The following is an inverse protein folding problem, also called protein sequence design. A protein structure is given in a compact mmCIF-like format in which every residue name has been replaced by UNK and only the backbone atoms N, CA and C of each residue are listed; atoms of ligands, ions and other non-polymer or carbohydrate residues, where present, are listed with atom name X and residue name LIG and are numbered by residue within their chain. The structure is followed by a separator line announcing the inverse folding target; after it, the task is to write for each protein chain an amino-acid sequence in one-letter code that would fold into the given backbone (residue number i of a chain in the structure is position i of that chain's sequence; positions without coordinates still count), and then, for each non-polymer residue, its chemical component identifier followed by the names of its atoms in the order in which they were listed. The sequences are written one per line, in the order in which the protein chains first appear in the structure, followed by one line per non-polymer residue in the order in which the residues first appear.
data_IF_313977093224
#
_entry.id   IF_313977093224
#
_cell.length_a   1.000
_cell.length_b   1.000
_cell.length_c   1.000
_cell.angle_alpha   90.00
_cell.angle_beta   90.00
_cell.angle_gamma   90.00
#
_symmetry.space_group_name_H-M   'P 1'
#
loop_
_entity.id
_entity.type
_entity.pdbx_description
1 polymer ?
#
# COMPACT_ATOMS: atom_id res chain seq x y z
N UNK A 1 1.17 -13.95 -20.33
CA UNK A 1 2.66 -13.61 -19.82
C UNK A 1 3.02 -12.27 -20.29
N UNK A 2 3.43 -12.25 -21.41
CA UNK A 2 4.43 -10.49 -21.83
C UNK A 2 2.78 -9.40 -21.67
N UNK A 3 1.59 -9.59 -22.27
CA UNK A 3 0.48 -8.66 -21.52
C UNK A 3 0.41 -8.13 -19.93
N UNK A 4 0.51 -9.43 -19.55
CA UNK A 4 0.49 -9.53 -17.49
C UNK A 4 1.66 -8.92 -17.37
N UNK A 5 3.05 -8.79 -18.22
CA UNK A 5 4.29 -7.87 -17.35
C UNK A 5 3.56 -6.23 -17.84
N UNK A 6 3.52 -5.85 -19.23
CA UNK A 6 3.06 -4.71 -19.57
C UNK A 6 2.07 -4.37 -18.94
N UNK A 7 1.18 -4.68 -18.12
CA UNK A 7 -0.23 -4.32 -17.58
C UNK A 7 0.82 -3.97 -16.15
N UNK A 8 1.21 -4.54 -15.50
CA UNK A 8 2.02 -4.99 -13.90
C UNK A 8 2.80 -3.23 -14.07
N UNK A 9 3.73 -3.43 -15.18
CA UNK A 9 4.54 -2.64 -15.32
C UNK A 9 3.39 -0.81 -15.60
N UNK A 10 2.85 -1.31 -16.41
CA UNK A 10 1.77 -0.08 -16.22
C UNK A 10 1.03 0.48 -14.94
N UNK A 11 0.91 -0.54 -14.33
CA UNK A 11 0.51 -0.36 -12.69
C UNK A 11 0.99 1.17 -12.04
N UNK A 12 2.79 1.00 -11.84
CA UNK A 12 3.37 1.33 -11.22
C UNK A 12 3.40 2.70 -12.06
N UNK A 13 3.67 3.22 -13.43
CA UNK A 13 3.89 4.08 -14.22
C UNK A 13 2.60 4.94 -13.90
N UNK A 14 1.31 4.40 -13.90
CA UNK A 14 0.00 5.09 -13.81
C UNK A 14 -0.48 5.39 -12.81
N UNK A 15 -0.12 5.05 -11.48
CA UNK A 15 -0.59 5.11 -10.21
C UNK A 15 -0.05 6.46 -9.93
N UNK A 16 0.77 7.87 -10.21
CA UNK A 16 0.72 9.20 -10.09
C UNK A 16 -0.45 9.54 -10.40
N UNK A 17 -0.38 9.89 -11.65
CA UNK A 17 -1.44 10.04 -12.53
C UNK A 17 -3.06 10.01 -12.95
N UNK A 18 -3.42 8.91 -12.16
CA UNK A 18 -4.19 8.16 -11.48
C UNK A 18 -4.73 9.24 -10.03
N UNK A 19 -3.75 8.68 -8.84
CA UNK A 19 -3.83 9.76 -8.38
C UNK A 19 -4.25 11.00 -7.88
N UNK A 20 -3.89 11.64 -8.89
CA UNK A 20 -3.75 13.11 -9.25
C UNK A 20 -5.22 13.17 -10.17
N UNK A 21 -5.63 12.55 -10.96
CA UNK A 21 -6.97 12.64 -11.75
C UNK A 21 -8.49 12.58 -11.02
N UNK A 22 -7.98 11.48 -9.73
CA UNK A 22 -9.02 11.21 -8.75
C UNK A 22 -9.11 11.72 -7.45
N UNK A 23 -8.33 12.64 -7.65
CA UNK A 23 -7.98 13.67 -6.14
C UNK A 23 -9.19 14.16 -5.36
N UNK A 24 -10.32 14.94 -6.48
CA UNK A 24 -11.40 15.34 -6.17
C UNK A 24 -12.45 14.53 -5.47
N UNK A 25 -12.18 13.30 -6.04
CA UNK A 25 -13.30 11.96 -5.02
C UNK A 25 -13.19 11.71 -3.89
N UNK A 26 -14.45 11.54 -3.00
CA UNK A 26 -14.28 11.05 -1.05
C UNK A 26 -13.69 9.71 -1.43
N UNK A 27 -12.88 10.00 -0.16
CA UNK A 27 -12.26 8.64 0.31
C UNK A 27 -12.57 6.91 -0.51
N UNK A 28 -13.84 6.51 0.00
CA UNK A 28 -14.41 5.45 -0.38
C UNK A 28 -14.27 5.09 -1.97
N UNK A 29 -15.52 5.92 -3.07
CA UNK A 29 -14.76 5.96 -4.45
C UNK A 29 -13.66 6.35 -4.83
N UNK A 30 -12.97 6.71 -4.43
CA UNK A 30 -11.66 7.05 -5.21
C UNK A 30 -10.31 5.94 -4.94
N UNK A 31 -10.70 5.29 -3.24
CA UNK A 31 -9.64 3.55 -3.09
C UNK A 31 -10.49 2.72 -4.35
N UNK A 32 -12.03 2.34 -4.50
CA UNK A 32 -12.79 1.70 -5.44
C UNK A 32 -11.89 1.74 -7.02
N UNK A 33 -12.12 2.99 -7.44
CA UNK A 33 -11.61 3.29 -8.49
C UNK A 33 -10.26 3.05 -9.11
N UNK A 34 -9.22 3.39 -8.04
CA UNK A 34 -7.87 3.27 -7.92
C UNK A 34 -7.43 1.66 -7.91
N UNK A 35 -8.36 1.12 -7.29
CA UNK A 35 -8.10 -0.71 -7.18
C UNK A 35 -8.48 -1.37 -8.64
N UNK A 36 -9.47 -0.78 -8.83
CA UNK A 36 -10.35 -1.18 -10.10
C UNK A 36 -9.42 -1.11 -11.05
N UNK A 37 -9.29 0.30 -11.51
CA UNK A 37 -8.81 0.46 -12.78
C UNK A 37 -6.99 0.29 -12.61
N UNK A 38 -6.53 -0.05 -11.87
CA UNK A 38 -4.87 -0.29 -11.47
C UNK A 38 -4.83 -1.88 -11.97
N UNK A 39 -5.56 -2.62 -11.11
CA UNK A 39 -5.29 -3.82 -10.83
C UNK A 39 -6.81 -4.96 -11.29
N UNK A 40 -7.48 -4.22 -11.69
CA UNK A 40 -8.35 -5.24 -12.84
C UNK A 40 -7.76 -6.23 -13.92
N UNK A 41 -7.59 -5.43 -14.96
CA UNK A 41 -6.61 -5.76 -15.91
C UNK A 41 -5.36 -6.65 -15.73
N UNK A 42 -4.76 -6.57 -14.91
CA UNK A 42 -3.44 -7.53 -14.52
C UNK A 42 -3.52 -8.96 -13.80
N UNK A 43 -4.75 -8.26 -13.03
CA UNK A 43 -5.42 -9.59 -12.34
C UNK A 43 -6.47 -11.04 -13.14
N UNK A 44 -6.71 -10.15 -13.96
CA UNK A 44 -7.90 -10.60 -15.05
C UNK A 44 -6.91 -11.81 -15.70
N UNK A 45 -5.84 -11.05 -16.73
CA UNK A 45 -4.94 -11.70 -17.09
C UNK A 45 -4.13 -12.90 -16.65
N UNK A 46 -3.16 -12.73 -15.15
CA UNK A 46 -2.99 -13.75 -14.64
C UNK A 46 -4.02 -15.05 -14.42
N UNK A 47 -5.17 -14.69 -14.24
CA UNK A 47 -6.28 -15.45 -13.66
C UNK A 47 -6.94 -16.42 -14.98
N UNK A 48 -6.58 -15.79 -16.35
CA UNK A 48 -6.56 -16.86 -17.13
C UNK A 48 -5.15 -17.56 -17.38
N UNK A 49 -4.23 -17.74 -17.02
CA UNK A 49 -3.13 -18.76 -17.25
C UNK A 49 -3.61 -20.37 -16.92
N UNK A 50 -4.53 -20.34 -15.77
CA UNK A 50 -5.17 -21.73 -15.35
C UNK A 50 -5.95 -22.27 -15.95
N UNK A 51 -6.74 -21.76 -16.50
CA UNK A 51 -8.07 -22.19 -17.66
C UNK A 51 -7.23 -22.74 -19.19
N UNK A 52 -6.05 -21.46 -19.43
CA UNK A 52 -5.73 -21.67 -20.42
C UNK A 52 -4.37 -22.96 -20.46
N UNK A 53 -3.38 -23.29 -19.35
CA UNK A 53 -2.86 -24.10 -19.13
C UNK A 53 -3.79 -26.11 -19.23
N UNK A 54 -5.07 -25.75 -18.12
CA UNK A 54 -5.68 -26.77 -18.31
C UNK A 54 -6.31 -26.96 -19.99
N UNK A 55 -6.59 -26.18 -21.00
CA UNK A 55 -6.99 -26.30 -22.53
C UNK A 55 -6.19 -26.90 -23.03
N UNK A 56 -4.68 -26.45 -22.61
CA UNK A 56 -3.69 -27.46 -23.45
C UNK A 56 -3.43 -28.71 -23.12
N UNK A 57 -3.64 -29.03 -21.96
CA UNK A 57 -3.18 -30.71 -21.16
C UNK A 57 -4.07 -31.52 -21.54
N UNK A 58 -5.59 -31.11 -22.04
CA UNK A 58 -6.56 -31.55 -22.17
C UNK A 58 -6.61 -33.08 -23.49
N UNK A 59 -5.75 -33.89 -23.54
CA UNK A 59 -5.29 -34.49 -24.50
C UNK A 59 -6.39 -35.83 -25.09
N UNK A 60 -6.91 -36.09 -24.09
CA UNK A 60 -7.89 -37.12 -23.99
C UNK A 60 -8.56 -36.92 -23.15
N UNK A 61 -10.43 -37.42 -23.68
CA UNK A 61 -11.92 -36.88 -23.23
C UNK A 61 -11.85 -37.65 -21.65
N UNK A 62 -10.96 -39.03 -21.43
CA UNK A 62 -11.44 -39.79 -21.03
C UNK A 62 -10.86 -39.79 -19.68
N UNK A 63 -9.73 -38.96 -19.74
CA UNK A 63 -8.29 -38.38 -17.96
C UNK A 63 -8.75 -36.95 -17.79
N UNK A 64 -10.12 -36.32 -18.34
CA UNK A 64 -10.23 -34.72 -18.03
C UNK A 64 -10.70 -34.80 -16.38
N UNK A 65 -11.62 -34.84 -16.08
CA UNK A 65 -11.75 -34.89 -14.52
C UNK A 65 -10.32 -35.00 -13.16
N UNK A 66 -9.52 -36.19 -13.97
CA UNK A 66 -8.16 -36.37 -12.92
C UNK A 66 -7.19 -35.44 -13.26
N UNK A 67 -7.02 -35.15 -14.53
CA UNK A 67 -5.95 -34.05 -15.00
C UNK A 67 -6.66 -32.27 -14.43
N UNK A 68 -8.04 -32.09 -14.91
CA UNK A 68 -7.99 -31.06 -14.33
C UNK A 68 -8.19 -30.90 -12.82
N UNK A 69 -8.43 -31.72 -11.82
CA UNK A 69 -8.87 -31.61 -10.54
C UNK A 69 -7.54 -31.76 -10.08
N UNK A 70 -6.39 -32.41 -10.31
CA UNK A 70 -5.05 -31.93 -9.66
C UNK A 70 -4.88 -30.46 -10.67
N UNK A 71 -4.76 -30.32 -11.85
CA UNK A 71 -4.45 -28.59 -11.99
C UNK A 71 -4.57 -27.79 -10.78
N UNK A 72 -6.05 -27.76 -10.50
CA UNK A 72 -7.02 -27.14 -9.65
C UNK A 72 -6.56 -27.01 -8.38
N UNK A 73 -6.23 -28.11 -7.65
CA UNK A 73 -5.71 -28.67 -6.22
C UNK A 73 -4.06 -28.39 -6.29
N UNK A 74 -3.13 -28.07 -7.24
CA UNK A 74 -2.32 -27.08 -6.88
C UNK A 74 -2.27 -25.62 -7.59
N UNK A 75 -3.23 -25.50 -8.19
CA UNK A 75 -3.66 -23.81 -7.91
C UNK A 75 -4.22 -23.05 -6.83
N UNK A 76 -4.70 -24.01 -6.43
CA UNK A 76 -5.34 -23.80 -4.86
C UNK A 76 -4.29 -23.33 -3.81
N UNK A 77 -3.77 -24.33 -3.75
CA UNK A 77 -2.80 -24.83 -2.66
C UNK A 77 -1.49 -23.65 -3.01
N UNK A 78 -1.09 -23.53 -4.40
CA UNK A 78 0.08 -22.07 -4.81
C UNK A 78 -0.79 -20.91 -4.38
N UNK A 79 -2.01 -20.49 -4.70
CA UNK A 79 -2.73 -19.30 -3.90
C UNK A 79 -3.11 -18.43 -3.11
N UNK A 80 -2.82 -20.11 -1.97
CA UNK A 80 -3.33 -20.02 -0.89
C UNK A 80 -1.27 -19.38 -0.07
N UNK A 81 -0.47 -20.18 -0.17
CA UNK A 81 0.79 -20.14 0.28
C UNK A 81 1.33 -19.44 -0.36
N UNK A 82 0.89 -18.32 -1.70
CA UNK A 82 1.45 -17.19 -2.52
C UNK A 82 0.70 -16.05 -2.04
N UNK A 83 -0.59 -16.54 -1.42
CA UNK A 83 -1.39 -14.82 -0.32
C UNK A 83 -0.40 -14.82 0.41
N UNK A 84 -0.35 -15.79 1.48
CA UNK A 84 0.39 -15.50 3.06
C UNK A 84 1.81 -15.48 2.61
N UNK A 85 2.80 -15.89 1.49
CA UNK A 85 4.03 -15.61 1.25
C UNK A 85 4.21 -14.11 0.79
N UNK A 86 3.47 -13.90 0.36
CA UNK A 86 2.98 -12.02 -0.06
C UNK A 86 2.45 -10.79 0.71
N UNK A 87 1.58 -11.33 1.18
CA UNK A 87 1.32 -10.30 2.58
C UNK A 87 2.13 -10.04 3.85
N UNK A 88 2.73 -11.71 4.50
CA UNK A 88 3.29 -11.69 5.27
C UNK A 88 5.04 -11.23 5.37
N UNK A 89 5.38 -11.95 4.28
CA UNK A 89 7.05 -11.73 4.24
C UNK A 89 7.33 -11.38 3.03
N UNK A 90 6.81 -11.19 1.69
CA UNK A 90 7.32 -10.01 0.76
C UNK A 90 7.07 -8.91 0.94
N UNK A 91 5.42 -8.48 1.40
CA UNK A 91 5.38 -7.07 1.49
C UNK A 91 5.63 -6.50 2.37
N UNK A 92 6.02 -7.41 3.25
CA UNK A 92 6.85 -6.92 4.80
C UNK A 92 7.96 -6.54 4.72
N UNK A 93 8.50 -7.59 3.77
CA UNK A 93 10.44 -7.18 3.66
C UNK A 93 10.85 -6.34 2.45
N UNK A 94 9.93 -6.25 1.74
CA UNK A 94 10.30 -5.71 0.39
C UNK A 94 9.32 -4.39 -0.01
N UNK A 95 8.37 -3.95 0.58
CA UNK A 95 7.22 -3.13 0.49
C UNK A 95 6.48 -3.28 -0.85
N UNK A 96 5.48 -2.60 -0.48
CA UNK A 96 4.46 -3.28 -1.99
C UNK A 96 4.78 -2.83 -3.42
N UNK A 97 5.73 -1.35 -3.67
CA UNK A 97 6.00 -1.07 -5.37
C UNK A 97 6.93 -2.74 -5.66
N UNK A 98 7.87 -3.09 -4.50
CA UNK A 98 9.08 -3.57 -4.86
C UNK A 98 8.00 -4.87 -5.44
N UNK A 99 7.63 -5.25 -4.69
CA UNK A 99 6.32 -7.07 -5.08
C UNK A 99 5.86 -6.82 -6.60
N UNK A 100 5.11 -5.36 -6.93
CA UNK A 100 4.29 -5.52 -8.21
C UNK A 100 6.03 -5.36 -9.12
N UNK A 101 6.97 -4.66 -8.68
CA UNK A 101 7.60 -4.97 -10.02
C UNK A 101 8.34 -6.36 -10.03
N UNK A 102 8.82 -7.07 -8.63
CA UNK A 102 9.43 -8.57 -8.98
C UNK A 102 8.65 -9.14 -9.78
N UNK A 103 6.65 -9.08 -9.79
CA UNK A 103 5.71 -9.33 -10.15
C UNK A 103 6.28 -9.75 -11.85
N UNK A 104 6.06 -7.96 -12.24
CA UNK A 104 6.26 -7.57 -13.84
C UNK A 104 7.55 -8.01 -14.06
N UNK A 105 8.91 -8.44 -13.45
CA UNK A 105 9.79 -8.94 -14.02
C UNK A 105 9.94 -10.37 -14.05
N UNK A 106 9.44 -11.32 -13.09
CA UNK A 106 9.27 -12.42 -13.17
C UNK A 106 7.95 -12.84 -14.24
N UNK A 107 7.17 -12.03 -14.52
CA UNK A 107 6.56 -12.08 -15.90
C UNK A 107 6.85 -12.32 -17.06
N UNK A 108 7.98 -11.15 -16.88
CA UNK A 108 8.68 -10.82 -18.33
C UNK A 108 9.79 -11.72 -18.78
N UNK A 109 10.76 -12.18 -17.53
CA UNK A 109 11.15 -13.67 -17.96
C UNK A 109 10.67 -15.14 -18.11
N UNK A 110 9.27 -15.32 -17.86
CA UNK A 110 8.63 -16.59 -17.97
C UNK A 110 8.26 -16.32 -19.26
N UNK A 111 7.97 -14.66 -19.42
CA UNK A 111 7.41 -14.37 -21.30
C UNK A 111 8.48 -15.07 -22.21
N UNK A 112 9.51 -14.50 -21.56
CA UNK A 112 11.29 -14.75 -22.21
C UNK A 112 11.52 -16.24 -22.94
N UNK A 113 11.33 -17.00 -21.65
CA UNK A 113 11.64 -18.34 -21.86
C UNK A 113 10.81 -19.17 -22.25
N UNK A 114 9.72 -19.34 -21.90
CA UNK A 114 8.36 -20.36 -22.10
C UNK A 114 7.51 -19.73 -23.53
N UNK A 115 7.50 -17.78 -23.40
CA UNK A 115 7.01 -17.65 -25.10
C UNK A 115 7.36 -18.29 -25.99
N UNK A 116 6.60 -19.00 -26.89
CA UNK A 116 6.60 -18.60 -29.01
C UNK A 116 6.70 -17.43 -29.10
N UNK A 117 7.82 -16.54 -28.81
CA UNK A 117 8.33 -15.31 -29.38
C UNK A 117 8.29 -14.84 -30.60
N UNK A 118 8.86 -16.50 -31.02
CA UNK A 118 9.35 -16.59 -32.46
C UNK A 118 8.34 -17.21 -33.68
N UNK A 119 7.06 -17.25 -33.06
CA UNK A 119 5.98 -17.76 -33.79
C UNK A 119 5.13 -16.66 -34.55
N UNK A 120 5.25 -15.69 -34.17
CA UNK A 120 4.36 -14.13 -34.37
C UNK A 120 5.13 -13.23 -33.81
N UNK A 121 6.46 -12.86 -34.99
CA UNK A 121 7.12 -11.55 -34.74
C UNK A 121 6.82 -10.14 -34.46
N UNK A 122 5.75 -10.04 -35.24
CA UNK A 122 4.99 -8.50 -34.40
C UNK A 122 4.13 -9.16 -33.48
N UNK A 123 2.94 -9.65 -32.99
CA UNK A 123 2.84 -9.57 -31.57
C UNK A 123 3.85 -9.53 -30.70
N UNK A 124 5.20 -10.37 -30.26
CA UNK A 124 6.00 -9.96 -29.72
C UNK A 124 6.70 -8.52 -29.67
N UNK A 125 7.16 -8.13 -30.79
CA UNK A 125 7.38 -6.63 -30.81
C UNK A 125 6.38 -5.69 -30.27
N UNK A 126 5.22 -6.08 -30.62
CA UNK A 126 4.08 -5.01 -30.05
C UNK A 126 4.08 -5.24 -28.43
N UNK A 127 4.03 -6.26 -27.84
CA UNK A 127 4.15 -6.50 -26.36
C UNK A 127 5.69 -5.98 -25.70
N UNK A 128 6.66 -6.25 -26.64
CA UNK A 128 7.86 -6.31 -25.67
C UNK A 128 8.39 -5.19 -26.18
N UNK A 129 8.60 -4.29 -27.24
CA UNK A 129 8.92 -3.19 -26.77
C UNK A 129 8.20 -1.72 -25.53
N UNK A 130 6.92 -2.12 -25.66
CA UNK A 130 5.91 -1.22 -24.63
C UNK A 130 7.11 -1.31 -23.00
N UNK A 131 6.65 -2.73 -23.13
CA UNK A 131 7.28 -3.49 -21.89
C UNK A 131 8.58 -3.19 -21.20
N UNK A 132 9.31 -3.35 -22.13
CA UNK A 132 11.08 -2.69 -21.83
C UNK A 132 10.91 -1.12 -21.94
N UNK A 133 9.97 -0.29 -22.55
CA UNK A 133 10.14 0.93 -22.18
C UNK A 133 9.61 1.29 -20.96
N UNK A 134 8.45 1.03 -20.30
CA UNK A 134 7.97 1.14 -19.41
C UNK A 134 8.63 0.44 -18.41
N UNK A 135 9.76 -0.48 -18.29
CA UNK A 135 10.41 -0.72 -17.59
C UNK A 135 11.50 0.07 -17.33
N UNK A 136 11.78 0.33 -18.29
CA UNK A 136 13.07 1.22 -18.50
C UNK A 136 12.50 2.62 -17.84
N UNK A 137 11.51 2.95 -17.82
CA UNK A 137 11.07 4.25 -17.53
C UNK A 137 11.01 4.06 -15.68
N UNK A 138 10.26 3.11 -15.38
CA UNK A 138 10.20 2.74 -13.76
C UNK A 138 11.59 2.84 -13.04
N UNK A 139 12.25 1.99 -13.69
CA UNK A 139 13.90 1.36 -13.05
C UNK A 139 14.52 2.99 -13.00
N UNK A 140 13.85 4.06 -14.12
CA UNK A 140 14.76 5.40 -14.04
C UNK A 140 14.34 6.58 -13.49
N UNK A 141 13.12 6.52 -13.20
CA UNK A 141 11.76 7.29 -12.69
C UNK A 141 12.60 7.68 -11.14
N UNK A 142 12.74 8.92 -10.50
CA UNK A 142 12.82 9.10 -9.14
C UNK A 142 11.46 9.24 -8.58
N UNK A 143 10.31 8.02 -9.18
CA UNK A 143 8.83 7.87 -8.55
C UNK A 143 9.55 6.46 -7.45
N UNK A 144 10.62 6.01 -8.11
CA UNK A 144 10.84 4.85 -7.49
C UNK A 144 10.89 4.66 -5.67
N UNK A 145 11.19 6.46 -5.20
CA UNK A 145 11.37 6.46 -4.03
C UNK A 145 9.78 7.56 -3.60
N UNK A 146 9.16 8.05 -4.50
CA UNK A 146 7.56 8.30 -4.05
C UNK A 146 7.81 9.98 -3.30
N UNK A 147 6.81 10.18 -2.59
CA UNK A 147 6.58 11.14 -1.32
C UNK A 147 7.05 10.66 -0.17
N UNK A 148 6.89 9.63 -0.60
CA UNK A 148 7.69 8.74 1.01
C UNK A 148 8.34 9.20 1.51
N UNK A 149 8.40 9.31 2.61
CA UNK A 149 9.54 9.94 3.51
C UNK A 149 10.59 8.76 4.24
N UNK A 150 9.69 7.49 5.08
CA UNK A 150 10.22 6.71 5.35
C UNK A 150 9.12 5.21 5.10
N UNK A 151 9.48 4.63 4.24
CA UNK A 151 8.47 3.17 4.28
C UNK A 151 8.97 2.00 5.61
N UNK A 152 8.03 1.76 6.37
CA UNK A 152 8.07 0.87 6.89
C UNK A 152 7.22 -0.30 6.47
N UNK A 153 7.14 -1.41 7.56
CA UNK A 153 6.79 -2.46 7.75
C UNK A 153 5.10 -2.36 7.63
N UNK A 154 4.57 -1.53 8.31
CA UNK A 154 2.86 -0.66 8.08
C UNK A 154 2.65 0.73 7.62
N UNK A 155 3.24 0.99 7.27
CA UNK A 155 3.17 2.39 6.47
C UNK A 155 3.86 3.18 5.56
N UNK A 156 3.84 4.26 4.62
CA UNK A 156 4.77 5.15 4.07
C UNK A 156 4.27 6.38 4.86
N UNK A 157 5.12 6.50 5.55
CA UNK A 157 5.23 7.96 6.59
C UNK A 157 5.61 9.05 5.49
N UNK A 158 4.91 10.59 5.76
CA UNK A 158 4.94 11.22 5.18
C UNK A 158 4.59 12.85 6.36
N UNK A 159 5.35 13.85 6.23
CA UNK A 159 5.10 14.42 7.33
C UNK A 159 5.43 15.90 5.88
N UNK A 160 4.23 16.47 6.01
CA UNK A 160 3.97 17.94 5.28
C UNK A 160 3.30 19.35 6.19
N UNK A 161 4.25 20.34 5.65
CA UNK A 161 3.47 21.48 6.81
C UNK A 161 2.27 22.01 5.50
N UNK A 162 1.07 22.31 6.71
CA UNK A 162 -0.02 22.55 5.93
C UNK A 162 -0.08 24.21 6.82
N UNK A 163 -0.58 24.98 6.07
CA UNK A 163 -0.88 26.57 6.37
C UNK A 163 -2.75 26.45 6.51
N UNK A 164 -2.54 26.36 7.79
CA UNK A 164 -4.24 25.86 8.69
C UNK A 164 -4.37 27.26 8.58
N UNK A 165 -4.31 28.24 8.21
CA UNK A 165 -4.47 30.04 8.66
C UNK A 165 -4.69 30.43 10.06
N UNK A 166 -3.61 29.41 10.57
CA UNK A 166 -2.49 29.56 11.89
C UNK A 166 -1.74 30.36 11.54
N UNK A 167 -1.10 31.43 11.63
CA UNK A 167 0.10 32.30 11.62
C UNK A 167 1.58 31.53 11.62
N UNK A 168 1.37 30.33 12.02
CA UNK A 168 2.26 29.11 12.59
C UNK A 168 2.78 27.70 11.63
N UNK A 169 3.73 27.35 11.89
CA UNK A 169 3.61 25.90 10.67
C UNK A 169 3.17 25.13 11.60
N UNK A 170 1.79 24.15 11.42
CA UNK A 170 1.50 22.82 10.92
C UNK A 170 1.75 22.08 10.65
N UNK A 171 2.48 20.65 10.99
CA UNK A 171 2.60 19.66 10.53
C UNK A 171 1.65 18.51 10.47
N UNK A 172 1.42 17.64 9.32
CA UNK A 172 0.66 17.11 9.27
C UNK A 172 1.08 15.70 9.05
N UNK A 173 1.12 15.02 9.74
CA UNK A 173 1.51 13.28 9.69
C UNK A 173 0.14 12.72 8.70
N UNK A 174 0.90 11.90 7.25
CA UNK A 174 0.81 11.18 6.49
C UNK A 174 0.92 9.75 6.80
N UNK A 175 0.05 8.65 6.89
CA UNK A 175 0.41 7.31 6.92
C UNK A 175 -0.64 6.96 5.86
N UNK A 176 0.10 6.28 4.57
CA UNK A 176 0.08 6.66 3.37
C UNK A 176 -0.60 7.48 2.40
N UNK A 177 -2.06 7.51 2.26
CA UNK A 177 -2.73 8.08 1.89
C UNK A 177 -3.67 8.96 3.06
N UNK A 178 -3.52 9.17 4.10
CA UNK A 178 -4.39 9.38 4.64
C UNK A 178 -3.73 10.18 6.06
N UNK A 179 -4.47 11.73 6.07
CA UNK A 179 -3.74 11.88 6.92
C UNK A 179 -4.41 11.89 8.59
N UNK A 180 -3.18 11.71 9.61
CA UNK A 180 -3.23 10.92 10.66
C UNK A 180 -3.49 11.98 11.70
N UNK A 181 -2.49 12.66 11.79
CA UNK A 181 -2.59 14.27 12.79
C UNK A 181 -2.15 15.84 12.41
N UNK A 182 -2.39 16.71 12.86
CA UNK A 182 -1.81 17.68 12.92
C UNK A 182 -1.31 18.29 14.37
N UNK A 183 0.22 18.44 14.09
CA UNK A 183 0.81 18.68 15.33
C UNK A 183 1.25 20.21 15.08
N UNK A 184 1.35 21.08 16.13
CA UNK A 184 1.50 22.32 15.97
C UNK A 184 2.85 22.55 16.86
N UNK A 185 4.28 22.58 16.42
CA UNK A 185 5.67 22.50 17.07
C UNK A 185 5.52 23.85 17.81
N UNK A 186 5.57 23.69 18.95
CA UNK A 186 5.51 24.50 20.56
C UNK A 186 4.28 24.71 20.99
N UNK A 187 3.09 24.34 20.16
CA UNK A 187 1.61 24.81 20.72
C UNK A 187 0.85 23.16 20.92
N UNK A 188 0.86 22.50 22.25
CA UNK A 188 0.31 21.18 22.90
C UNK A 188 -1.19 21.05 23.00
N UNK A 189 -1.96 22.66 22.86
CA UNK A 189 -3.38 22.76 23.07
C UNK A 189 -4.01 22.45 21.88
N UNK A 190 -3.14 22.72 20.26
CA UNK A 190 -4.02 22.22 19.23
C UNK A 190 -4.26 21.04 18.55
N UNK A 191 -5.74 21.01 19.47
CA UNK A 191 -6.45 19.84 18.77
C UNK A 191 -7.39 19.59 17.85
N UNK A 192 -7.22 19.13 16.84
CA UNK A 192 -8.12 19.84 15.38
C UNK A 192 -8.60 18.95 15.09
N UNK A 193 -8.82 17.84 15.33
CA UNK A 193 -9.62 16.49 15.20
C UNK A 193 -10.89 16.74 16.16
N UNK A 194 -12.54 16.17 16.41
CA UNK A 194 -13.32 16.23 17.32
C UNK A 194 -12.98 14.74 18.54
N UNK A 195 -12.42 14.11 17.70
CA UNK A 195 -12.16 13.02 18.34
C UNK A 195 -10.82 13.22 19.72
N UNK A 196 -9.85 14.24 19.47
CA UNK A 196 -9.00 14.52 19.78
C UNK A 196 -9.77 15.81 21.00
N UNK A 197 -10.10 16.80 20.95
CA UNK A 197 -10.58 17.48 21.95
C UNK A 197 -11.87 16.79 22.73
N UNK A 198 -12.74 15.81 22.60
CA UNK A 198 -13.31 14.40 23.32
C UNK A 198 -12.48 13.83 24.20
N UNK A 199 -10.55 13.20 23.74
CA UNK A 199 -9.90 12.80 24.73
C UNK A 199 -9.77 13.68 25.58
N UNK A 200 -9.27 14.62 25.07
CA UNK A 200 -8.90 16.22 26.41
C UNK A 200 -9.93 16.55 27.34
N UNK A 201 -11.16 16.67 26.75
CA UNK A 201 -12.40 16.90 27.72
C UNK A 201 -12.64 15.79 28.65
N UNK A 202 -12.56 14.79 28.26
CA UNK A 202 -12.48 13.41 28.62
C UNK A 202 -11.08 13.55 30.16
N UNK A 203 -10.36 13.47 29.76
CA UNK A 203 -9.28 13.63 30.54
C UNK A 203 -9.29 14.78 31.80
N UNK A 204 -9.82 15.81 31.09
CA UNK A 204 -10.17 17.47 31.89
C UNK A 204 -10.93 16.38 33.66
N UNK A 205 -12.06 15.98 32.74
CA UNK A 205 -13.50 15.50 33.70
C UNK A 205 -12.46 14.27 34.77
N UNK A 206 -11.75 13.66 34.09
CA UNK A 206 -11.20 12.44 35.20
C UNK A 206 -10.09 13.37 36.21
N UNK A 207 -9.11 14.20 35.53
CA UNK A 207 -8.45 14.60 36.48
C UNK A 207 -9.22 15.59 37.44
N UNK A 208 -10.35 16.02 37.68
CA UNK A 208 -10.49 16.37 38.89
C UNK A 208 -10.58 15.83 40.18
N UNK A 209 -10.96 14.43 39.88
CA UNK A 209 -11.15 13.54 40.77
C UNK A 209 -9.70 12.92 41.00
N UNK A 210 -9.08 13.05 40.32
CA UNK A 210 -7.53 12.21 39.98
C UNK A 210 -6.56 13.24 39.78
N UNK A 211 -5.89 13.72 40.36
CA UNK A 211 -4.42 14.87 39.52
C UNK A 211 -3.42 14.15 39.23
N UNK A 212 -3.46 12.76 40.00
CA UNK A 212 -2.25 12.01 39.61
C UNK A 212 -2.77 10.93 38.14
N UNK A 213 -3.12 11.15 36.98
CA UNK A 213 -4.20 10.49 35.92
C UNK A 213 -3.04 8.97 35.27
N UNK A 214 -3.20 8.05 35.55
CA UNK A 214 -2.49 7.44 34.36
C UNK A 214 -3.30 6.94 32.90
N UNK A 215 -2.75 6.98 31.97
CA UNK A 215 -3.45 6.84 30.83
C UNK A 215 -2.59 6.30 29.64
N UNK A 216 -2.91 5.11 29.13
CA UNK A 216 -2.30 4.37 28.23
C UNK A 216 -3.07 4.38 27.08
N UNK A 217 -2.32 4.92 25.72
CA UNK A 217 -2.08 5.13 24.47
C UNK A 217 -1.90 3.95 23.56
N UNK A 218 -3.07 3.42 23.18
CA UNK A 218 -2.26 2.12 21.83
C UNK A 218 -2.90 2.47 20.64
N UNK A 219 -1.66 3.39 19.78
CA UNK A 219 -1.36 3.79 18.90
C UNK A 219 -0.98 5.74 19.38
N UNK A 220 -0.12 5.82 18.51
CA UNK A 220 0.66 7.27 18.75
C UNK A 220 0.77 7.95 17.54
N UNK A 221 -0.40 8.08 16.87
CA UNK A 221 -0.05 8.82 15.27
C UNK A 221 -0.09 10.16 15.56
N UNK A 222 1.34 10.42 15.76
CA UNK A 222 1.55 12.46 15.60
C UNK A 222 1.43 12.90 16.83
N UNK A 223 1.25 11.80 18.40
CA UNK A 223 1.56 12.71 19.64
C UNK A 223 0.68 13.15 20.13
N UNK A 224 -0.23 13.68 19.40
CA UNK A 224 -1.07 14.94 19.97
C UNK A 224 -1.50 15.40 20.80
N UNK A 225 -2.10 14.05 21.63
CA UNK A 225 -3.32 13.73 22.92
C UNK A 225 -2.39 13.89 23.84
N UNK A 226 -1.67 12.32 24.00
CA UNK A 226 -0.45 12.70 24.73
C UNK A 226 0.29 13.79 25.18
N UNK A 227 0.92 14.40 24.34
CA UNK A 227 1.64 16.05 23.94
C UNK A 227 1.07 16.72 25.00
N UNK A 228 -0.29 16.62 24.47
CA UNK A 228 -1.26 17.97 25.18
C UNK A 228 -1.48 17.49 27.07
N UNK A 229 -1.70 15.90 27.35
CA UNK A 229 -2.52 15.65 28.20
C UNK A 229 -0.83 16.27 29.34
N UNK A 230 0.36 15.74 28.61
CA UNK A 230 1.60 15.82 29.83
C UNK A 230 2.05 17.42 29.84
N UNK A 231 1.98 18.04 29.03
CA UNK A 231 1.71 19.84 29.38
C UNK A 231 0.87 19.75 30.32
N UNK A 232 -0.23 19.40 30.02
CA UNK A 232 -1.78 19.95 31.27
C UNK A 232 -1.41 19.31 32.59
N UNK A 233 -1.34 18.08 32.82
CA UNK A 233 -1.05 17.35 33.77
C UNK A 233 0.58 16.89 34.23
N UNK A 234 1.03 17.88 35.04
CA UNK A 234 2.68 17.32 34.95
C UNK A 234 2.68 15.97 36.25
N UNK A 235 1.29 15.71 36.95
CA UNK A 235 1.40 14.64 37.96
C UNK A 235 1.15 13.35 36.68
N UNK A 236 0.64 13.75 35.36
CA UNK A 236 0.00 12.67 35.05
C UNK A 236 1.50 12.01 34.43
N UNK A 237 0.64 10.04 34.59
CA UNK A 237 1.13 9.02 34.07
C UNK A 237 1.17 8.76 32.70
N UNK A 238 1.96 9.13 31.21
CA UNK A 238 1.33 8.42 29.89
C UNK A 238 1.81 7.64 29.95
N UNK A 239 1.44 6.92 29.03
CA UNK A 239 2.19 5.38 28.14
C UNK A 239 1.38 5.52 27.22
N UNK A 240 2.43 5.44 25.89
CA UNK A 240 1.88 5.06 24.54
C UNK A 240 2.96 3.82 23.83
N UNK A 241 2.17 3.19 23.45
CA UNK A 241 2.17 1.88 22.76
C UNK A 241 2.00 2.06 21.51
N UNK A 242 3.02 1.99 20.18
CA UNK A 242 3.16 2.66 18.62
C UNK A 242 3.76 0.78 18.12
N UNK A 243 3.33 0.47 17.41
CA UNK A 243 3.08 -1.03 16.85
C UNK A 243 4.25 -0.34 15.41
N UNK A 244 4.23 1.02 14.82
CA UNK A 244 5.13 0.84 14.05
C UNK A 244 6.92 2.14 14.52
N UNK A 245 7.40 1.56 14.84
CA UNK A 245 8.62 2.30 15.30
C UNK A 245 9.10 3.19 14.40
N UNK A 246 8.69 3.65 13.39
CA UNK A 246 8.95 4.47 12.09
C UNK A 246 8.32 5.56 12.28
N UNK A 247 7.30 5.65 13.12
CA UNK A 247 6.71 6.84 13.76
C UNK A 247 7.08 7.61 14.87
N UNK A 248 7.35 6.91 15.46
CA UNK A 248 8.14 7.17 16.74
C UNK A 248 9.94 7.97 16.42
N UNK A 249 10.25 7.74 15.50
CA UNK A 249 11.55 8.40 15.31
C UNK A 249 11.98 9.11 13.98
N UNK A 250 10.96 9.09 13.07
CA UNK A 250 10.66 9.88 11.66
C UNK A 250 10.52 11.37 12.31
#
# INVERSE_FOLDING_TARGET
LLAGSLTSFGVLALLPILIDALRYLPLVPRLLALNAGLFFLPSCLLGMVTPLVVKQAITDLGSVGGVVGRLYAISTAGSILGVYLTGFVLVATLGARTVVLLVAVVLLALALFFGRLRQSRTVAVILLVPTLGLAGHTLRSQLWQGPCLVETHYYCIQVTEDDVGLHRPVMELHLDHLIHSYTAIGDPDLLRYDYTQIFAETARYVAQGRPALRALFIGGGGYTVPIHLESKYPLAAIEVIEIDPGVIRG
#
